data_IF_316298646224
#
_entry.id   IF_316298646224
#
_cell.length_a   1.000
_cell.length_b   1.000
_cell.length_c   1.000
_cell.angle_alpha   90.00
_cell.angle_beta   90.00
_cell.angle_gamma   90.00
#
_symmetry.space_group_name_H-M   'P 1'
#
loop_
_entity.id
_entity.type
_entity.pdbx_description
1 polymer ?
#
# COMPACT_ATOMS: atom_id res chain seq x y z
N UNK A 1 63.28 -45.59 26.36
CA UNK A 1 62.22 -45.19 25.41
C UNK A 1 61.89 -43.57 25.45
N UNK A 2 62.84 -42.59 24.89
CA UNK A 2 62.77 -42.44 23.65
C UNK A 2 61.52 -41.20 23.30
N UNK A 3 62.28 -40.16 23.80
CA UNK A 3 61.83 -39.10 23.18
C UNK A 3 60.80 -38.35 21.76
N UNK A 4 60.45 -37.40 22.47
CA UNK A 4 60.33 -36.36 21.22
C UNK A 4 59.33 -35.05 21.11
N UNK A 5 59.56 -34.03 20.44
CA UNK A 5 59.19 -32.73 20.85
C UNK A 5 58.07 -32.82 19.51
N UNK A 6 56.94 -32.66 19.10
CA UNK A 6 56.07 -31.33 18.09
C UNK A 6 54.87 -31.00 18.87
N UNK A 7 55.04 -29.33 19.41
CA UNK A 7 54.93 -28.65 17.98
C UNK A 7 54.70 -28.10 16.77
N UNK A 8 53.54 -27.56 17.21
CA UNK A 8 52.17 -26.98 15.98
C UNK A 8 51.82 -25.93 16.65
N UNK A 9 52.43 -24.73 16.08
CA UNK A 9 52.02 -23.27 16.34
C UNK A 9 51.20 -22.94 15.01
N UNK A 10 49.37 -22.96 15.50
CA UNK A 10 48.97 -22.67 14.99
C UNK A 10 48.54 -21.03 14.39
N UNK A 11 49.61 -20.71 13.53
CA UNK A 11 49.57 -19.27 12.97
C UNK A 11 48.01 -18.85 12.84
N UNK A 12 47.71 -17.02 13.44
CA UNK A 12 46.58 -16.75 13.36
C UNK A 12 46.99 -16.00 11.74
N UNK A 13 45.54 -16.52 11.37
CA UNK A 13 45.27 -15.44 10.37
C UNK A 13 43.97 -14.63 10.32
N UNK A 14 43.88 -13.74 11.23
CA UNK A 14 43.01 -12.46 11.10
C UNK A 14 42.93 -11.73 9.84
N UNK A 15 41.78 -12.23 8.88
CA UNK A 15 41.24 -12.38 7.96
C UNK A 15 40.48 -10.56 8.17
N UNK A 16 41.06 -9.33 8.09
CA UNK A 16 40.58 -7.78 8.01
C UNK A 16 40.19 -8.15 7.23
N UNK A 17 38.42 -8.05 6.89
CA UNK A 17 37.70 -8.19 5.85
C UNK A 17 37.13 -6.91 5.34
N UNK A 18 37.96 -5.74 4.88
CA UNK A 18 37.61 -4.47 4.44
C UNK A 18 36.42 -4.44 4.09
N UNK A 19 34.93 -4.38 3.97
CA UNK A 19 33.78 -4.18 3.57
C UNK A 19 33.77 -2.74 3.24
N UNK A 20 34.31 -2.45 1.70
CA UNK A 20 33.97 -1.53 1.36
C UNK A 20 32.69 -1.11 1.05
N UNK A 21 31.95 -0.75 1.80
CA UNK A 21 30.16 -0.35 0.68
C UNK A 21 30.48 0.78 0.20
N UNK A 22 29.68 -0.34 -0.75
CA UNK A 22 29.37 0.88 -2.38
C UNK A 22 28.16 1.69 -2.07
N UNK A 23 27.93 2.63 -1.77
CA UNK A 23 27.24 3.37 -1.88
C UNK A 23 26.34 2.86 -2.89
N UNK A 24 25.19 2.20 -3.62
CA UNK A 24 24.33 1.72 -4.50
C UNK A 24 23.69 3.71 -4.27
N UNK A 25 23.45 3.68 -5.75
CA UNK A 25 22.89 5.20 -6.52
C UNK A 25 21.44 5.15 -6.18
N UNK A 26 20.61 5.91 -4.84
CA UNK A 26 19.31 5.87 -4.96
C UNK A 26 18.47 6.27 -6.30
N UNK A 27 18.31 5.31 -6.74
CA UNK A 27 17.73 5.72 -8.52
C UNK A 27 16.40 5.26 -7.70
N UNK A 28 15.28 5.82 -8.58
CA UNK A 28 14.23 5.07 -8.40
C UNK A 28 13.39 3.77 -8.36
N UNK A 29 12.75 3.34 -7.06
CA UNK A 29 12.66 1.84 -7.04
C UNK A 29 11.35 1.22 -7.60
N UNK A 30 11.76 0.02 -8.26
CA UNK A 30 10.67 -0.09 -9.17
C UNK A 30 9.35 -0.61 -8.02
N UNK A 31 8.16 -0.04 -8.09
CA UNK A 31 6.82 -0.78 -7.44
C UNK A 31 7.47 -2.39 -7.23
N UNK A 32 6.99 -2.42 -6.02
CA UNK A 32 6.77 -4.10 -5.82
C UNK A 32 5.71 -4.80 -5.06
N UNK A 33 5.01 -5.30 -5.61
CA UNK A 33 3.70 -5.86 -5.11
C UNK A 33 3.48 -7.19 -4.82
N UNK A 34 2.89 -7.60 -3.95
CA UNK A 34 2.60 -9.21 -2.87
C UNK A 34 1.67 -9.97 -4.64
N UNK A 35 2.32 -11.04 -5.15
CA UNK A 35 1.57 -11.76 -5.90
C UNK A 35 0.76 -12.56 -5.12
N UNK A 36 -0.54 -11.80 -5.37
CA UNK A 36 -1.50 -12.47 -5.12
C UNK A 36 -2.93 -12.11 -5.81
N UNK A 37 -3.91 -12.87 -6.61
CA UNK A 37 -4.70 -12.94 -7.38
C UNK A 37 -5.93 -12.31 -6.36
N UNK A 38 -6.83 -11.29 -6.72
CA UNK A 38 -7.98 -10.97 -6.03
C UNK A 38 -9.01 -11.56 -6.04
N UNK A 39 -10.01 -10.89 -4.85
CA UNK A 39 -11.51 -12.32 -4.89
C UNK A 39 -11.95 -11.94 -6.19
N UNK A 40 -13.24 -12.77 -6.65
CA UNK A 40 -14.14 -13.06 -7.66
C UNK A 40 -14.48 -11.39 -7.97
N UNK A 41 -14.28 -10.91 -9.06
CA UNK A 41 -15.24 -9.73 -9.45
C UNK A 41 -14.69 -8.57 -9.03
N UNK A 42 -13.69 -8.54 -8.01
CA UNK A 42 -12.45 -7.33 -7.90
C UNK A 42 -11.94 -6.82 -8.94
N UNK A 43 -12.14 -5.54 -9.33
CA UNK A 43 -11.19 -4.94 -10.40
C UNK A 43 -9.61 -4.18 -9.78
N UNK A 44 -9.01 -4.61 -10.56
CA UNK A 44 -7.91 -3.79 -10.34
C UNK A 44 -7.10 -3.95 -8.92
N UNK A 45 -7.51 -5.55 -8.37
CA UNK A 45 -6.39 -5.91 -7.17
C UNK A 45 -5.31 -5.54 -7.22
N UNK A 46 -4.62 -4.77 -6.07
CA UNK A 46 -3.22 -5.06 -5.60
C UNK A 46 -2.78 -5.00 -4.47
N UNK A 47 -2.31 -6.28 -4.19
CA UNK A 47 -1.36 -6.70 -2.53
C UNK A 47 -0.45 -5.82 -2.46
N UNK A 48 -0.49 -4.83 -1.70
CA UNK A 48 0.69 -3.75 -1.68
C UNK A 48 1.79 -4.77 -1.10
N UNK A 49 1.16 -4.98 0.47
CA UNK A 49 2.45 -5.62 1.30
C UNK A 49 1.33 -6.68 2.38
N UNK A 50 1.53 -7.43 2.98
CA UNK A 50 0.70 -8.22 4.07
C UNK A 50 -0.14 -7.03 4.85
N UNK A 51 -0.46 -6.24 4.92
CA UNK A 51 -1.09 -5.42 5.81
C UNK A 51 -2.14 -4.44 4.53
N UNK A 52 -1.61 -4.11 3.38
CA UNK A 52 -2.21 -3.61 2.73
C UNK A 52 -2.73 -4.13 1.24
N UNK A 53 -3.86 -3.99 0.86
CA UNK A 53 -4.37 -3.92 -0.41
C UNK A 53 -5.22 -2.91 -1.39
N UNK A 54 -5.06 -2.65 -2.17
CA UNK A 54 -5.39 -1.27 -3.25
C UNK A 54 -6.57 -1.77 -4.17
N UNK A 55 -7.91 -1.21 -4.60
CA UNK A 55 -8.51 -2.12 -6.01
C UNK A 55 -9.22 -1.18 -6.28
N UNK A 56 -9.86 -1.04 -7.44
CA UNK A 56 -11.32 -0.79 -8.09
C UNK A 56 -12.76 -1.41 -7.62
N UNK A 57 -13.52 -1.62 -8.62
CA UNK A 57 -14.66 -1.76 -8.51
C UNK A 57 -14.73 -3.22 -7.86
N UNK A 58 -15.07 -3.28 -6.11
CA UNK A 58 -15.60 -4.37 -5.49
C UNK A 58 -16.85 -4.77 -5.18
N UNK A 59 -16.96 -6.21 -5.57
CA UNK A 59 -18.94 -7.00 -5.54
C UNK A 59 -18.69 -7.06 -3.77
N UNK A 60 -20.16 -6.86 -3.37
CA UNK A 60 -20.61 -6.77 -1.77
C UNK A 60 -19.78 -8.43 -1.73
N UNK A 61 -20.57 -9.33 -2.33
CA UNK A 61 -20.08 -10.69 -1.86
C UNK A 61 -18.76 -11.15 -1.48
N UNK A 62 -17.55 -10.10 -2.11
CA UNK A 62 -16.45 -10.03 -1.85
C UNK A 62 -15.99 -9.57 -0.63
N UNK A 63 -17.07 -9.16 0.15
CA UNK A 63 -16.61 -8.58 1.56
C UNK A 63 -16.14 -9.67 2.92
N UNK A 64 -16.91 -10.68 2.51
CA UNK A 64 -16.57 -12.13 3.03
C UNK A 64 -15.25 -12.01 2.98
N UNK A 65 -15.15 -12.74 1.66
CA UNK A 65 -13.54 -12.78 1.56
C UNK A 65 -12.35 -12.23 1.89
N UNK A 66 -12.69 -11.18 1.83
CA UNK A 66 -11.42 -9.86 2.25
C UNK A 66 -11.21 -10.18 4.04
N UNK A 67 -12.44 -10.63 4.66
CA UNK A 67 -12.22 -10.45 5.75
C UNK A 67 -11.80 -12.23 5.87
N UNK A 68 -11.54 -13.38 5.25
CA UNK A 68 -11.17 -14.18 5.45
C UNK A 68 -9.69 -13.95 5.52
N UNK A 69 -9.70 -13.31 4.37
CA UNK A 69 -7.91 -12.84 3.63
C UNK A 69 -6.85 -12.01 5.23
N UNK A 70 -7.62 -11.82 6.28
CA UNK A 70 -7.19 -11.08 7.33
C UNK A 70 -7.24 -9.53 7.40
N UNK A 71 -8.24 -8.84 6.09
CA UNK A 71 -8.72 -7.67 5.67
C UNK A 71 -9.31 -7.04 7.50
N UNK A 72 -9.41 -6.16 7.84
CA UNK A 72 -9.49 -5.19 9.33
C UNK A 72 -10.93 -4.50 8.67
N UNK A 73 -10.27 -3.59 7.91
CA UNK A 73 -11.04 -2.40 7.56
C UNK A 73 -11.26 -1.49 6.02
N UNK A 74 -12.08 -1.49 5.80
CA UNK A 74 -12.32 -1.55 4.14
C UNK A 74 -12.74 0.09 4.15
N UNK A 75 -11.85 0.44 3.40
CA UNK A 75 -12.06 2.23 2.67
C UNK A 75 -12.56 2.31 1.26
N UNK A 76 -13.97 3.22 1.54
CA UNK A 76 -14.23 3.38 -0.56
C UNK A 76 -14.69 4.59 -0.58
N UNK A 77 -14.11 4.69 -1.72
CA UNK A 77 -14.12 6.17 -2.16
C UNK A 77 -15.15 6.53 -2.83
N UNK A 78 -15.98 5.53 -3.44
CA UNK A 78 -16.98 5.65 -4.61
C UNK A 78 -18.06 6.51 -3.81
N UNK A 79 -19.20 7.22 -4.70
CA UNK A 79 -19.78 8.31 -4.24
C UNK A 79 -21.50 7.24 -5.15
N UNK A 80 -22.53 7.55 -4.32
CA UNK A 80 -23.84 6.59 -4.19
C UNK A 80 -24.14 6.20 -5.46
N UNK A 81 -23.71 7.35 -6.33
CA UNK A 81 -24.49 7.91 -8.19
C UNK A 81 -23.41 6.97 -9.31
N UNK A 82 -22.12 6.53 -8.42
CA UNK A 82 -21.71 5.35 -9.71
C UNK A 82 -22.19 4.47 -9.65
N UNK A 83 -22.17 4.27 -11.06
CA UNK A 83 -22.64 3.03 -12.20
C UNK A 83 -21.97 1.58 -10.96
N UNK A 84 -23.04 0.15 -10.55
CA UNK A 84 -22.95 -0.42 -9.93
C UNK A 84 -21.66 -0.43 -8.21
N UNK A 85 -22.08 0.95 -7.84
CA UNK A 85 -22.03 1.46 -6.08
C UNK A 85 -23.24 1.07 -5.17
N UNK A 86 -23.05 -0.40 -4.51
CA UNK A 86 -23.91 -0.93 -4.23
C UNK A 86 -23.58 -0.54 -2.13
N UNK A 87 -23.26 1.03 -1.64
CA UNK A 87 -22.77 1.50 -1.01
C UNK A 87 -23.68 0.90 0.44
N UNK A 88 -24.82 0.60 0.80
CA UNK A 88 -25.58 0.37 1.48
C UNK A 88 -25.09 -0.99 1.72
N UNK A 89 -25.40 -1.85 0.92
CA UNK A 89 -25.28 -3.54 0.93
C UNK A 89 -23.97 -3.65 0.81
N UNK A 90 -23.10 -2.95 0.84
CA UNK A 90 -21.22 -2.76 1.08
C UNK A 90 -21.22 -2.91 2.69
N UNK A 91 -21.91 -1.78 2.85
CA UNK A 91 -21.81 -1.56 4.43
C UNK A 91 -22.16 -2.75 5.26
N UNK A 92 -23.57 -3.35 4.73
CA UNK A 92 -24.30 -4.10 5.39
C UNK A 92 -23.56 -5.45 5.50
N UNK A 93 -22.94 -5.58 4.63
CA UNK A 93 -21.90 -6.91 4.17
C UNK A 93 -20.80 -7.29 4.89
N UNK A 94 -20.03 -5.86 5.01
CA UNK A 94 -19.09 -5.68 5.40
C UNK A 94 -19.24 -5.91 7.10
N UNK A 95 -20.46 -4.95 7.75
CA UNK A 95 -20.63 -5.45 9.32
C UNK A 95 -20.77 -6.45 9.87
N UNK A 96 -21.56 -7.53 8.26
CA UNK A 96 -22.01 -8.77 8.82
C UNK A 96 -21.06 -9.78 8.53
N UNK A 97 -19.69 -9.09 7.84
CA UNK A 97 -18.58 -9.92 8.11
C UNK A 97 -17.13 -9.85 9.04
N UNK A 98 -17.94 -8.80 10.21
CA UNK A 98 -16.75 -7.97 11.09
C UNK A 98 -15.78 -7.11 10.57
N UNK A 99 -15.80 -6.31 9.31
CA UNK A 99 -15.39 -5.35 8.90
C UNK A 99 -15.86 -4.07 9.60
N UNK A 100 -14.73 -3.50 9.74
CA UNK A 100 -14.86 -1.93 9.53
C UNK A 100 -15.11 -1.33 8.48
N UNK A 101 -16.06 -0.48 8.19
CA UNK A 101 -16.57 0.08 6.96
C UNK A 101 -16.26 1.44 7.03
N UNK A 102 -15.29 2.24 6.52
CA UNK A 102 -14.92 3.27 6.40
C UNK A 102 -15.55 4.29 4.51
N UNK A 103 -16.86 4.70 4.98
CA UNK A 103 -16.68 5.58 3.90
C UNK A 103 -16.60 6.36 3.25
N UNK A 104 -15.50 7.28 2.69
CA UNK A 104 -14.99 8.97 2.15
C UNK A 104 -15.16 9.09 0.73
N UNK A 105 -16.34 9.18 0.42
CA UNK A 105 -16.84 9.48 -0.96
C UNK A 105 -16.71 10.77 -1.59
N UNK A 106 -16.02 10.63 -2.83
CA UNK A 106 -15.59 11.56 -3.49
C UNK A 106 -15.46 11.72 -4.98
N UNK A 107 -15.73 12.69 -5.92
CA UNK A 107 -15.29 13.05 -7.60
C UNK A 107 -14.26 13.86 -7.50
N UNK A 108 -14.08 15.05 -6.94
CA UNK A 108 -13.04 16.13 -6.84
C UNK A 108 -12.18 15.82 -5.51
N UNK A 109 -11.12 15.41 -5.47
CA UNK A 109 -10.45 15.30 -3.98
C UNK A 109 -10.16 16.55 -3.27
N UNK A 110 -10.14 16.69 -1.80
CA UNK A 110 -9.85 18.03 -1.29
C UNK A 110 -8.95 17.56 -0.38
N UNK A 111 -8.04 18.64 0.06
CA UNK A 111 -7.55 18.42 1.32
C UNK A 111 -8.20 17.58 2.89
N UNK A 112 -9.32 17.92 2.83
CA UNK A 112 -10.23 17.13 4.32
C UNK A 112 -10.27 15.96 3.70
N UNK A 113 -10.07 15.83 2.45
CA UNK A 113 -10.52 13.96 2.62
C UNK A 113 -9.30 13.34 2.21
N UNK A 114 -8.04 13.85 1.78
CA UNK A 114 -6.83 13.19 1.91
C UNK A 114 -6.27 13.22 3.59
N UNK A 115 -7.09 14.29 4.52
CA UNK A 115 -6.74 14.02 6.03
C UNK A 115 -6.98 13.17 6.70
N UNK A 116 -8.80 12.92 5.79
CA UNK A 116 -9.27 11.93 6.98
C UNK A 116 -8.69 10.43 6.54
N UNK A 117 -8.44 10.52 5.24
CA UNK A 117 -7.83 9.07 4.61
C UNK A 117 -6.31 9.40 5.42
N UNK A 118 -5.39 9.84 5.26
CA UNK A 118 -4.42 9.81 6.19
C UNK A 118 -4.86 9.37 7.65
N UNK A 119 -5.68 9.63 8.57
CA UNK A 119 -5.95 9.52 9.85
C UNK A 119 -6.25 7.97 9.89
N UNK A 120 -7.35 7.90 9.11
CA UNK A 120 -7.91 6.28 8.91
C UNK A 120 -7.44 5.05 8.95
N UNK A 121 -5.77 5.25 7.70
CA UNK A 121 -5.08 4.29 7.43
C UNK A 121 -3.48 4.46 8.53
N UNK A 122 -3.54 5.85 9.35
CA UNK A 122 -2.73 6.04 9.96
C UNK A 122 -3.04 5.31 11.26
N UNK A 123 -4.14 4.60 11.60
CA UNK A 123 -4.71 4.61 13.10
C UNK A 123 -4.37 2.91 12.85
N UNK A 124 -3.48 2.09 14.15
CA UNK A 124 -3.12 0.81 14.15
C UNK A 124 -4.61 -0.25 14.44
N UNK A 125 -5.80 1.01 15.10
CA UNK A 125 -6.81 -0.52 14.75
C UNK A 125 -7.57 -0.46 13.32
N UNK A 126 -6.91 0.14 12.88
CA UNK A 126 -8.20 -0.21 11.41
C UNK A 126 -6.86 -1.13 10.62
N UNK A 127 -6.00 -1.45 10.96
CA UNK A 127 -4.79 -2.45 10.22
C UNK A 127 -5.29 -4.02 10.49
N UNK A 128 -5.24 -4.98 9.10
CA UNK A 128 -4.82 -4.55 7.65
C UNK A 128 -5.95 -3.46 7.03
N UNK A 129 -5.74 -3.14 6.10
CA UNK A 129 -6.75 -1.94 5.87
C UNK A 129 -6.93 -2.23 4.07
N UNK A 130 -8.08 -2.21 3.67
CA UNK A 130 -8.51 -2.86 2.19
C UNK A 130 -9.07 -1.77 1.28
N UNK A 131 -8.55 -1.06 0.73
CA UNK A 131 -8.69 0.40 -0.04
C UNK A 131 -9.26 0.20 -1.16
N UNK A 132 -10.67 0.75 -1.78
CA UNK A 132 -11.09 0.51 -3.35
C UNK A 132 -11.98 2.01 -3.39
N UNK A 133 -11.84 1.93 -4.58
CA UNK A 133 -12.78 3.16 -5.61
C UNK A 133 -13.78 2.18 -6.79
N UNK A 134 -13.92 3.05 -7.96
CA UNK A 134 -14.26 2.34 -9.03
C UNK A 134 -13.27 1.99 -10.26
N UNK A 135 -12.31 1.96 -9.94
CA UNK A 135 -10.96 1.20 -10.54
C UNK A 135 -9.75 1.80 -10.49
N UNK A 136 -9.58 1.55 -9.06
CA UNK A 136 -8.24 2.34 -8.77
C UNK A 136 -7.24 3.67 -8.57
N UNK A 137 -7.90 4.44 -9.55
CA UNK A 137 -7.64 5.48 -9.82
C UNK A 137 -7.75 7.14 -8.64
N UNK A 138 -8.28 6.68 -7.76
CA UNK A 138 -8.76 7.57 -6.43
C UNK A 138 -7.84 7.00 -5.49
N UNK A 139 -7.82 5.81 -5.25
CA UNK A 139 -7.01 4.81 -4.69
C UNK A 139 -5.45 5.26 -4.43
N UNK A 140 -4.95 4.97 -5.91
CA UNK A 140 -3.55 5.76 -6.15
C UNK A 140 -3.25 6.74 -5.96
N UNK A 141 -4.04 8.05 -5.98
CA UNK A 141 -3.93 9.41 -5.42
C UNK A 141 -3.54 9.57 -4.18
N UNK A 142 -4.47 8.91 -3.48
CA UNK A 142 -4.42 8.77 -2.17
C UNK A 142 -3.33 8.30 -1.89
N UNK A 143 -2.80 7.07 -1.99
CA UNK A 143 -1.96 6.30 -1.79
C UNK A 143 -0.26 6.71 -1.94
N UNK A 144 -0.67 7.71 -3.05
CA UNK A 144 0.52 8.59 -3.30
C UNK A 144 0.68 9.94 -2.24
N UNK A 145 -0.14 10.08 -1.51
CA UNK A 145 -0.07 10.88 -0.28
C UNK A 145 0.68 9.94 0.76
N UNK A 146 0.05 9.07 0.96
CA UNK A 146 0.27 8.32 1.93
C UNK A 146 1.63 8.13 2.10
N UNK A 147 2.28 7.40 1.03
CA UNK A 147 3.58 7.28 0.77
C UNK A 147 4.85 8.37 1.30
N UNK A 148 4.57 9.68 0.58
CA UNK A 148 5.11 10.35 1.22
C UNK A 148 4.91 11.26 2.36
N UNK A 149 3.52 11.33 2.53
CA UNK A 149 3.56 12.06 4.13
C UNK A 149 3.61 11.01 5.50
N UNK A 150 3.56 9.71 5.35
CA UNK A 150 3.37 8.80 6.54
C UNK A 150 4.43 7.86 6.21
N UNK A 151 4.82 6.91 5.03
CA UNK A 151 6.11 6.27 4.65
C UNK A 151 7.58 6.76 4.56
N UNK A 152 7.72 8.17 4.02
CA UNK A 152 8.64 9.00 3.78
C UNK A 152 9.02 8.72 2.40
N UNK A 153 8.40 7.94 1.12
CA UNK A 153 9.16 7.54 0.33
C UNK A 153 9.29 9.09 -0.65
N UNK A 154 9.97 8.93 -1.47
CA UNK A 154 10.45 9.97 -2.28
C UNK A 154 8.75 10.48 -3.27
N UNK A 155 8.62 11.63 -3.72
CA UNK A 155 7.38 11.48 -4.86
C UNK A 155 7.30 10.96 -6.32
N UNK A 156 8.92 10.61 -6.65
CA UNK A 156 8.89 9.94 -7.64
C UNK A 156 8.60 8.38 -7.14
N UNK A 157 8.81 7.54 -6.60
CA UNK A 157 8.78 6.60 -6.22
C UNK A 157 7.33 6.27 -6.31
N UNK A 158 6.72 7.02 -4.97
CA UNK A 158 5.39 7.24 -4.59
C UNK A 158 4.23 7.62 -5.91
N UNK A 159 4.95 7.91 -6.98
CA UNK A 159 3.88 7.86 -8.39
C UNK A 159 4.13 7.24 -9.26
N UNK A 160 5.22 6.32 -9.03
CA UNK A 160 5.37 4.92 -9.83
C UNK A 160 4.38 4.04 -9.41
N UNK A 161 4.60 3.84 -8.00
CA UNK A 161 3.56 2.89 -7.18
C UNK A 161 2.05 3.38 -7.39
N UNK A 162 1.99 4.27 -7.37
CA UNK A 162 0.77 4.46 -7.11
C UNK A 162 0.01 4.66 -8.96
N UNK A 163 1.00 4.56 -10.32
CA UNK A 163 0.48 4.59 -11.54
C UNK A 163 0.47 3.05 -11.08
N UNK A 164 1.42 2.07 -10.63
CA UNK A 164 1.12 0.64 -10.83
C UNK A 164 0.03 0.16 -10.54
N UNK A 165 -0.60 0.79 -9.26
CA UNK A 165 -2.14 0.92 -8.83
C UNK A 165 -2.81 0.95 -9.39
N UNK A 166 -3.10 2.22 -10.22
CA UNK A 166 -3.82 2.48 -11.19
C UNK A 166 -4.01 3.82 -11.40
N UNK A 167 -3.60 4.55 -10.86
CA UNK A 167 -3.59 6.61 -10.87
C UNK A 167 -3.32 6.83 -12.29
N UNK A 168 -4.71 6.99 -13.14
CA UNK A 168 -4.05 7.77 -14.48
C UNK A 168 -4.82 9.19 -14.46
N UNK A 169 -5.41 9.55 -14.13
CA UNK A 169 -5.99 10.89 -14.38
C UNK A 169 -5.26 12.28 -13.57
N UNK A 170 -4.99 12.66 -14.72
CA UNK A 170 -4.34 13.88 -14.30
C UNK A 170 -4.20 14.76 -13.33
N UNK A 171 -6.12 15.14 -13.14
CA UNK A 171 -6.82 16.01 -12.21
C UNK A 171 -5.99 15.13 -10.83
N UNK A 172 -6.45 14.02 -10.28
CA UNK A 172 -6.24 13.10 -9.77
C UNK A 172 -4.48 13.27 -9.18
N UNK A 173 -3.79 12.75 -9.83
CA UNK A 173 -2.34 13.29 -9.89
C UNK A 173 -1.63 14.66 -9.61
N UNK A 174 -2.06 15.69 -10.23
CA UNK A 174 -1.71 16.78 -10.03
C UNK A 174 -2.41 17.22 -8.61
N UNK A 175 -3.75 16.57 -8.22
CA UNK A 175 -3.81 17.23 -6.57
C UNK A 175 -3.04 16.78 -5.67
N UNK A 176 -2.85 15.39 -5.95
CA UNK A 176 -1.33 14.43 -4.95
C UNK A 176 -0.47 15.42 -4.88
N UNK A 177 0.02 15.45 -5.95
CA UNK A 177 1.68 16.29 -6.21
C UNK A 177 1.47 17.79 -5.30
N UNK A 178 0.37 18.37 -5.77
CA UNK A 178 0.00 19.93 -4.94
C UNK A 178 -0.07 19.30 -3.78
N UNK A 179 -0.77 18.60 -2.71
CA UNK A 179 -0.78 18.37 -1.61
C UNK A 179 0.08 17.96 -1.10
N UNK A 180 1.34 17.47 -1.33
CA UNK A 180 2.45 16.75 -1.02
C UNK A 180 3.90 18.07 -1.02
N UNK A 181 3.24 19.38 -1.52
CA UNK A 181 4.16 20.51 -2.01
C UNK A 181 5.53 20.08 -3.22
N UNK A 182 4.57 19.26 -3.86
CA UNK A 182 5.09 18.90 -5.08
C UNK A 182 4.61 19.74 -6.70
N UNK A 183 3.85 20.19 -6.30
CA UNK A 183 2.80 20.80 -7.40
C UNK A 183 4.10 22.05 -8.36
N UNK A 184 3.32 21.92 -9.52
CA UNK A 184 4.23 22.85 -10.47
C UNK A 184 4.32 24.00 -10.20
#
# INVERSE_FOLDING_TARGET
MQESRIGFVFVVFTAALLLAGSAVPAGAQAPSFQAEEGPEGVRNYTRVDATVACAGATPVEALAVLQERGFRTIVNFRTPGEQGANIDDSRAAAEAAGLNYVHLPFRTPTAEIAEAFLDTVGEPANQPVYIHCGSANRVGAMWLIKRVKQDGYSVEDATAEAEAIGLRSVPLRNFALEYVGAGN
#
